data_IF_963944891015
#
_entry.id   IF_963944891015
#
_cell.length_a   1.000
_cell.length_b   1.000
_cell.length_c   1.000
_cell.angle_alpha   90.00
_cell.angle_beta   90.00
_cell.angle_gamma   90.00
#
_symmetry.space_group_name_H-M   'P 1'
#
loop_
_entity.id
_entity.type
_entity.pdbx_description
1 polymer ?
#
# COMPACT_ATOMS: atom_id res chain seq x y z
N UNK A 1 -16.34 -18.67 24.44
CA UNK A 1 -15.59 -17.60 23.64
C UNK A 1 -16.81 -17.36 22.59
N UNK A 2 -16.45 -16.19 22.28
CA UNK A 2 -17.79 -15.06 21.64
C UNK A 2 -16.46 -14.79 20.41
N UNK A 3 -16.72 -15.30 19.13
CA UNK A 3 -16.67 -15.05 17.85
C UNK A 3 -17.03 -13.50 17.65
N UNK A 4 -16.77 -12.40 17.95
CA UNK A 4 -17.55 -10.94 17.28
C UNK A 4 -16.99 -10.87 16.00
N UNK A 5 -18.23 -11.17 14.95
CA UNK A 5 -18.32 -11.41 13.54
C UNK A 5 -18.01 -9.90 12.92
N UNK A 6 -17.87 -8.75 14.00
CA UNK A 6 -17.87 -7.42 13.43
C UNK A 6 -16.65 -6.79 14.02
N UNK A 7 -15.58 -7.59 14.13
CA UNK A 7 -14.26 -6.99 13.59
C UNK A 7 -13.75 -6.01 12.55
N UNK A 8 -14.23 -5.05 12.06
CA UNK A 8 -13.42 -4.16 10.99
C UNK A 8 -12.08 -4.60 11.66
N UNK A 9 -11.23 -4.84 10.60
CA UNK A 9 -10.11 -5.34 10.27
C UNK A 9 -9.63 -3.73 10.42
N UNK A 10 -9.66 -2.51 11.96
CA UNK A 10 -8.90 -1.37 11.50
C UNK A 10 -7.36 -1.97 11.97
N UNK A 11 -6.56 -2.32 10.55
CA UNK A 11 -5.21 -2.67 10.95
C UNK A 11 -4.61 -1.04 10.56
N UNK A 12 -4.06 -1.20 12.37
CA UNK A 12 -3.10 0.33 12.86
C UNK A 12 -2.09 0.62 11.44
N UNK A 13 -1.95 -0.01 10.91
CA UNK A 13 -0.54 0.13 9.88
C UNK A 13 -1.18 0.61 8.65
N UNK A 14 -1.01 1.89 7.99
CA UNK A 14 -1.00 2.50 6.84
C UNK A 14 0.34 2.11 5.94
N UNK A 15 0.26 1.41 4.90
CA UNK A 15 1.51 1.59 3.86
C UNK A 15 0.71 2.58 2.78
N UNK A 16 1.43 3.59 1.77
CA UNK A 16 1.35 4.25 1.21
C UNK A 16 1.61 4.13 -0.26
N UNK A 17 1.44 3.57 -1.34
CA UNK A 17 1.07 3.24 -2.40
C UNK A 17 1.54 4.48 -3.81
N UNK A 18 2.58 4.83 -4.49
CA UNK A 18 2.35 5.70 -5.22
C UNK A 18 1.61 5.52 -6.24
N UNK A 19 1.93 6.19 -7.93
CA UNK A 19 1.27 6.17 -8.19
C UNK A 19 2.15 5.18 -9.61
N UNK A 20 3.02 4.79 -9.62
CA UNK A 20 3.76 4.09 -10.20
C UNK A 20 3.64 2.37 -9.89
N UNK A 21 2.58 2.27 -8.86
CA UNK A 21 2.46 0.75 -8.14
C UNK A 21 3.90 0.73 -7.01
N UNK A 22 4.31 1.35 -6.18
CA UNK A 22 5.44 0.95 -5.55
C UNK A 22 4.60 1.76 -4.17
N UNK A 23 5.84 1.14 -2.74
CA UNK A 23 5.06 1.70 -1.73
C UNK A 23 6.10 2.42 -1.41
N UNK A 24 5.86 4.04 -0.87
CA UNK A 24 7.05 4.12 0.06
C UNK A 24 7.28 3.23 1.28
N UNK A 25 8.59 3.92 1.47
CA UNK A 25 9.40 2.54 1.99
C UNK A 25 10.57 3.34 2.19
N UNK A 26 11.58 2.93 3.50
CA UNK A 26 12.71 3.45 4.28
C UNK A 26 13.61 2.64 3.88
N UNK A 27 14.94 2.61 3.44
CA UNK A 27 15.99 1.92 3.06
C UNK A 27 16.88 2.10 4.17
N UNK A 28 17.10 0.97 5.17
CA UNK A 28 17.75 1.13 6.80
C UNK A 28 19.39 1.34 6.65
N UNK A 29 19.81 0.84 5.48
CA UNK A 29 20.91 0.65 4.93
C UNK A 29 21.47 2.11 4.65
N UNK A 30 20.91 2.70 3.69
CA UNK A 30 21.39 4.26 3.28
C UNK A 30 20.60 5.06 4.13
N UNK A 31 19.84 5.33 5.09
CA UNK A 31 19.09 5.67 5.68
C UNK A 31 18.04 6.86 5.11
N UNK A 32 17.31 6.57 3.74
CA UNK A 32 16.48 7.23 3.38
C UNK A 32 15.33 7.19 2.67
N UNK A 33 14.11 8.00 2.32
CA UNK A 33 12.92 7.32 1.68
C UNK A 33 13.36 7.06 0.27
N UNK A 34 12.41 5.82 -0.20
CA UNK A 34 12.05 5.50 -1.46
C UNK A 34 11.22 4.93 -1.62
N UNK A 35 10.96 4.21 -3.04
CA UNK A 35 9.72 3.48 -3.51
C UNK A 35 10.16 1.96 -3.66
N UNK A 36 9.50 0.97 -2.87
CA UNK A 36 9.57 0.09 -3.22
C UNK A 36 9.10 -0.74 -3.61
N UNK A 37 8.87 -1.85 -5.27
CA UNK A 37 7.85 -2.38 -5.66
C UNK A 37 7.80 -3.90 -4.98
N UNK A 38 6.36 -4.39 -5.07
CA UNK A 38 6.55 -5.58 -4.25
C UNK A 38 7.44 -6.91 -4.62
N UNK A 39 7.35 -6.89 -6.05
CA UNK A 39 8.33 -7.63 -6.67
C UNK A 39 9.94 -7.60 -6.78
N UNK A 40 10.14 -6.58 -6.23
CA UNK A 40 11.37 -6.40 -5.74
C UNK A 40 12.17 -6.69 -4.44
N UNK A 41 10.76 -6.72 -3.23
CA UNK A 41 11.16 -6.81 -2.00
C UNK A 41 11.52 -7.67 -1.43
N UNK A 42 11.56 -8.97 -2.41
CA UNK A 42 11.59 -10.34 -1.64
C UNK A 42 10.50 -10.85 -0.86
N UNK A 43 9.30 -10.21 -0.39
CA UNK A 43 8.22 -10.43 0.63
C UNK A 43 8.69 -9.58 1.27
N UNK A 44 9.56 -9.06 1.58
CA UNK A 44 9.66 -7.83 2.93
C UNK A 44 8.54 -6.72 2.87
N UNK A 45 7.71 -6.71 3.86
CA UNK A 45 6.89 -5.24 4.09
C UNK A 45 7.75 -3.85 4.25
N UNK A 46 6.88 -2.77 3.48
CA UNK A 46 7.68 -1.80 3.58
C UNK A 46 8.37 -1.68 5.13
N UNK A 47 9.44 -1.00 4.93
CA UNK A 47 10.15 -0.20 5.99
C UNK A 47 9.54 0.94 6.59
N UNK A 48 8.28 1.38 5.79
CA UNK A 48 7.82 2.80 6.76
C UNK A 48 6.63 2.84 6.91
N UNK A 49 5.67 3.26 7.93
CA UNK A 49 4.69 2.98 7.81
C UNK A 49 3.85 4.44 7.98
N UNK A 50 2.62 4.33 7.96
CA UNK A 50 1.91 5.81 7.98
C UNK A 50 0.99 5.69 9.25
N UNK A 51 1.11 6.35 10.15
CA UNK A 51 -0.19 6.24 11.21
C UNK A 51 -0.35 7.48 11.39
N UNK A 52 -1.84 7.06 11.80
CA UNK A 52 -2.82 7.66 12.71
C UNK A 52 -2.57 8.30 14.07
N UNK A 53 -2.50 9.59 14.69
CA UNK A 53 -2.37 10.15 15.98
C UNK A 53 -3.96 10.32 15.95
N UNK A 54 -4.77 9.32 16.95
CA UNK A 54 -6.06 9.76 17.18
C UNK A 54 -6.42 10.54 18.41
N UNK A 55 -5.52 11.07 18.82
CA UNK A 55 -5.05 12.34 20.02
C UNK A 55 -5.07 13.78 19.68
N UNK A 56 -4.11 13.72 18.44
CA UNK A 56 -3.95 15.06 17.86
C UNK A 56 -4.41 15.32 16.69
N UNK A 57 -5.56 16.40 16.76
CA UNK A 57 -6.68 16.89 15.77
C UNK A 57 -5.96 17.84 14.76
N UNK A 58 -4.87 18.37 15.62
CA UNK A 58 -3.89 19.42 14.05
C UNK A 58 -3.13 18.50 13.74
N UNK A 59 -2.64 17.79 13.75
CA UNK A 59 -1.25 16.95 12.79
C UNK A 59 -1.88 15.28 13.13
N UNK A 60 -3.10 14.75 12.68
CA UNK A 60 -3.41 13.74 12.56
C UNK A 60 -2.94 12.45 11.94
N UNK A 61 -1.91 12.78 11.80
CA UNK A 61 -0.78 11.92 10.77
C UNK A 61 0.96 11.75 11.60
N UNK A 62 1.42 10.76 10.61
CA UNK A 62 2.95 10.45 11.34
C UNK A 62 3.79 9.96 10.20
N UNK A 63 5.14 10.03 9.97
CA UNK A 63 5.84 8.83 9.42
C UNK A 63 6.29 7.93 10.92
N UNK A 64 6.31 6.34 10.64
CA UNK A 64 7.41 6.11 11.48
C UNK A 64 8.30 5.02 10.55
N UNK A 65 9.67 4.67 10.92
CA UNK A 65 10.23 3.76 10.74
C UNK A 65 10.11 2.11 11.24
N UNK A 66 9.79 1.09 10.90
CA UNK A 66 9.93 -0.11 11.64
C UNK A 66 11.16 -0.58 12.37
N UNK A 67 12.19 0.30 11.55
CA UNK A 67 13.31 0.26 12.32
C UNK A 67 14.03 1.51 12.64
N UNK A 68 14.63 1.25 14.27
CA UNK A 68 14.95 3.04 14.55
C UNK A 68 16.70 2.93 13.59
N UNK A 69 16.57 4.26 12.76
CA UNK A 69 17.47 4.93 12.06
C UNK A 69 17.93 6.24 12.44
N UNK A 70 19.37 6.52 12.28
CA UNK A 70 19.49 8.26 13.01
C UNK A 70 18.55 8.93 12.21
N UNK A 71 18.77 9.35 10.91
CA UNK A 71 18.08 9.76 10.01
C UNK A 71 16.51 10.51 10.94
N UNK A 72 16.24 11.42 11.04
CA UNK A 72 14.54 11.90 11.56
C UNK A 72 13.72 11.71 10.17
N UNK A 73 12.35 11.11 10.28
CA UNK A 73 11.30 11.46 9.35
C UNK A 73 10.57 12.89 9.16
N UNK A 74 10.57 13.72 7.97
CA UNK A 74 10.04 14.68 7.90
C UNK A 74 8.09 14.64 8.81
N UNK A 75 8.27 15.49 9.38
CA UNK A 75 7.01 15.76 9.50
C UNK A 75 6.16 16.60 9.17
N UNK A 76 4.96 15.96 8.54
CA UNK A 76 4.10 15.59 7.25
C UNK A 76 2.55 16.14 7.64
N UNK A 77 1.90 16.90 7.33
CA UNK A 77 0.33 16.38 6.83
C UNK A 77 -0.27 16.26 5.56
N UNK A 78 -1.23 15.26 5.74
CA UNK A 78 -1.66 14.78 4.44
C UNK A 78 -3.30 15.53 4.00
N UNK A 79 -3.46 15.62 2.96
CA UNK A 79 -4.51 16.42 2.15
C UNK A 79 -5.20 15.31 1.29
N UNK A 80 -6.45 15.25 1.40
CA UNK A 80 -7.40 14.47 0.33
C UNK A 80 -6.95 15.33 -1.00
N UNK A 81 -6.48 14.24 -2.31
CA UNK A 81 -6.14 14.36 -3.28
C UNK A 81 -7.58 13.63 -4.21
N UNK A 82 -7.85 14.17 -5.49
CA UNK A 82 -8.85 13.26 -6.36
C UNK A 82 -8.95 12.00 -6.14
N UNK A 83 -9.74 11.38 -5.98
CA UNK A 83 -10.05 10.34 -5.69
C UNK A 83 -9.84 9.29 -4.71
N UNK A 84 -9.17 8.40 -4.45
CA UNK A 84 -8.86 7.13 -2.78
C UNK A 84 -7.62 7.97 -2.67
N UNK A 85 -6.75 9.22 -3.19
CA UNK A 85 -5.24 9.41 -2.99
C UNK A 85 -5.21 10.66 -2.12
N UNK A 86 -4.11 10.70 -1.37
CA UNK A 86 -3.98 12.00 -0.64
C UNK A 86 -2.00 12.47 -1.07
N UNK A 87 -2.02 13.69 -0.88
CA UNK A 87 -0.60 14.50 -1.14
C UNK A 87 -0.20 14.60 0.31
N UNK A 88 1.33 13.80 0.38
CA UNK A 88 2.02 14.77 2.27
C UNK A 88 2.84 16.20 1.60
N UNK A 89 2.60 16.82 2.14
CA UNK A 89 3.26 18.21 2.40
C UNK A 89 4.28 18.36 3.92
N UNK A 90 5.02 18.14 3.58
CA UNK A 90 6.11 18.34 4.66
C UNK A 90 6.49 19.50 5.44
N UNK A 91 6.43 19.45 7.08
CA UNK A 91 5.77 20.71 7.42
C UNK A 91 7.15 21.46 8.52
N UNK A 92 8.39 20.63 8.22
CA UNK A 92 9.62 20.93 8.81
C UNK A 92 9.83 22.66 8.33
N UNK A 93 10.92 22.80 9.38
CA UNK A 93 10.69 24.49 9.22
C UNK A 93 12.43 24.47 9.56
N UNK A 94 13.28 23.60 10.01
CA UNK A 94 14.72 23.10 10.16
C UNK A 94 14.76 22.07 9.75
N UNK A 95 16.02 21.59 9.49
CA UNK A 95 16.98 20.43 9.54
C UNK A 95 16.88 19.54 8.20
N UNK A 96 17.05 18.69 7.79
CA UNK A 96 17.54 17.69 6.20
C UNK A 96 15.98 18.26 5.70
N UNK A 97 14.81 18.25 6.01
CA UNK A 97 13.81 18.80 5.34
C UNK A 97 13.01 20.01 5.52
N UNK A 98 13.70 20.97 6.40
CA UNK A 98 13.60 22.25 6.45
C UNK A 98 13.37 23.44 5.35
N UNK A 99 12.81 24.60 5.14
CA UNK A 99 12.82 25.71 4.09
C UNK A 99 12.24 25.10 3.08
N UNK A 100 11.62 24.03 2.40
CA UNK A 100 10.58 23.73 1.49
C UNK A 100 9.86 23.52 1.31
N UNK A 101 8.91 23.84 2.15
CA UNK A 101 7.20 24.18 1.97
C UNK A 101 6.98 23.03 0.92
N UNK A 102 7.50 22.38 0.90
CA UNK A 102 6.94 21.36 -0.65
C UNK A 102 6.16 19.95 -0.17
N UNK A 103 6.04 19.29 -1.46
CA UNK A 103 5.30 17.81 -1.51
C UNK A 103 6.47 17.13 -1.56
N UNK A 104 6.04 15.35 -0.91
CA UNK A 104 7.02 14.07 -1.06
C UNK A 104 6.44 13.47 -2.06
N UNK A 105 7.20 13.48 -3.45
CA UNK A 105 6.89 12.58 -3.70
C UNK A 105 7.72 11.67 -4.81
N UNK A 106 7.62 10.25 -5.33
CA UNK A 106 8.11 9.85 -6.10
C UNK A 106 8.45 9.69 -7.89
N UNK A 107 9.86 9.55 -8.09
CA UNK A 107 9.87 9.99 -9.22
C UNK A 107 9.80 8.15 -10.19
N UNK A 108 9.84 8.27 -11.21
CA UNK A 108 9.32 6.78 -12.26
C UNK A 108 10.71 5.81 -11.71
N UNK A 109 12.05 6.39 -11.63
CA UNK A 109 13.22 5.48 -10.99
C UNK A 109 12.77 5.24 -9.52
N UNK A 110 12.17 5.58 -8.70
CA UNK A 110 11.27 5.40 -7.60
C UNK A 110 12.49 6.06 -6.55
N UNK A 111 13.27 6.92 -6.63
CA UNK A 111 13.41 8.00 -6.04
C UNK A 111 12.29 8.66 -5.29
N UNK A 112 12.33 8.87 -3.68
CA UNK A 112 11.61 10.11 -3.23
C UNK A 112 12.34 11.17 -2.57
N UNK A 113 11.88 12.30 -3.35
CA UNK A 113 12.18 13.99 -3.52
C UNK A 113 10.93 14.80 -2.72
N UNK A 114 11.80 15.84 -2.66
CA UNK A 114 10.90 16.54 -1.93
C UNK A 114 11.05 17.82 -2.65
N UNK A 115 9.99 18.47 -3.08
CA UNK A 115 10.14 19.84 -3.76
C UNK A 115 9.14 19.91 -4.88
N UNK A 116 9.36 20.90 -5.78
CA UNK A 116 8.51 20.43 -7.35
C UNK A 116 8.49 19.29 -7.67
N UNK A 117 7.46 18.61 -7.86
CA UNK A 117 7.58 17.45 -8.79
C UNK A 117 7.45 17.79 -10.42
N UNK A 118 7.91 17.56 -11.27
CA UNK A 118 7.25 17.93 -12.35
C UNK A 118 5.78 17.39 -13.24
N UNK A 119 5.63 16.68 -12.42
CA UNK A 119 3.83 15.85 -12.71
C UNK A 119 3.34 15.78 -11.19
N UNK A 120 1.69 16.58 -11.56
CA UNK A 120 1.18 16.20 -9.98
C UNK A 120 1.09 15.10 -9.81
N UNK A 121 0.87 13.91 -10.15
CA UNK A 121 0.73 12.74 -10.10
C UNK A 121 1.85 12.13 -9.18
N UNK A 122 2.84 12.72 -9.31
CA UNK A 122 4.30 12.16 -8.44
C UNK A 122 3.95 12.16 -7.15
N UNK A 123 3.32 13.07 -6.77
CA UNK A 123 2.94 13.25 -5.15
C UNK A 123 1.94 13.00 -4.75
N UNK A 124 0.97 12.06 -5.64
CA UNK A 124 -0.18 11.34 -5.34
C UNK A 124 0.57 10.03 -4.68
N UNK A 125 -0.54 9.56 -3.06
CA UNK A 125 -0.12 8.20 -2.77
C UNK A 125 -1.67 7.69 -1.87
N UNK A 126 -1.64 6.46 -2.32
CA UNK A 126 -3.04 5.63 -2.25
C UNK A 126 -2.69 4.96 -0.35
N UNK A 127 -3.50 5.35 0.17
CA UNK A 127 -3.55 4.88 1.55
C UNK A 127 -4.03 3.72 1.96
N UNK A 128 -3.73 2.22 1.88
CA UNK A 128 -3.58 1.14 2.01
C UNK A 128 -3.46 0.73 3.28
N UNK A 129 -4.46 0.15 3.68
CA UNK A 129 -4.55 -1.05 5.06
C UNK A 129 -3.15 -2.02 4.93
N UNK A 130 -1.88 -1.89 5.76
CA UNK A 130 -0.84 -3.23 5.93
C UNK A 130 -1.67 -4.67 5.55
N UNK A 131 -3.06 -5.36 6.34
CA UNK A 131 -3.48 -6.51 5.29
C UNK A 131 -3.68 -6.18 4.08
N UNK A 132 -4.15 -5.26 3.20
CA UNK A 132 -4.04 -5.06 2.04
C UNK A 132 -3.06 -5.08 1.11
N UNK A 133 -1.95 -4.42 1.88
CA UNK A 133 -0.71 -4.22 1.34
C UNK A 133 -0.16 -5.61 1.31
N UNK A 134 -0.20 -6.49 2.29
CA UNK A 134 0.77 -7.55 2.05
C UNK A 134 -0.32 -8.50 1.02
N UNK A 135 -1.22 -8.77 1.08
CA UNK A 135 -1.46 -9.11 -0.31
C UNK A 135 -0.72 -8.83 -1.82
N UNK A 136 -0.29 -8.39 -1.78
CA UNK A 136 0.81 -7.70 -2.86
C UNK A 136 2.43 -7.89 -2.32
N UNK A 137 2.77 -8.09 -1.58
CA UNK A 137 4.34 -8.32 -0.93
C UNK A 137 4.10 -10.04 -0.72
N UNK A 138 2.50 -10.92 -1.17
CA UNK A 138 2.44 -12.26 -0.88
C UNK A 138 2.74 -12.88 -2.43
N UNK A 139 2.53 -12.31 -3.72
CA UNK A 139 2.42 -12.96 -5.15
C UNK A 139 3.21 -13.63 -5.13
N UNK A 140 4.40 -14.52 -4.72
CA UNK A 140 5.26 -15.91 -4.88
C UNK A 140 4.68 -16.58 -3.86
N UNK A 141 3.67 -16.02 -3.08
CA UNK A 141 3.59 -16.79 -1.70
C UNK A 141 1.83 -17.93 -1.92
N UNK A 142 0.78 -17.07 -2.82
CA UNK A 142 -0.02 -17.09 -2.91
C UNK A 142 -0.27 -17.86 -4.16
N UNK A 143 -1.71 -18.70 -4.45
CA UNK A 143 -1.95 -19.19 -5.81
C UNK A 143 -3.78 -18.99 -5.75
N UNK A 144 -3.66 -18.49 -6.72
CA UNK A 144 -5.31 -18.02 -6.93
C UNK A 144 -5.79 -19.63 -8.22
N UNK A 145 -6.42 -19.92 -7.54
CA UNK A 145 -7.96 -21.41 -8.45
C UNK A 145 -8.62 -20.44 -8.39
N UNK A 146 -9.46 -20.94 -9.51
CA UNK A 146 -10.95 -20.98 -10.06
C UNK A 146 -11.31 -21.78 -9.54
N UNK A 147 -12.93 -21.63 -10.00
CA UNK A 147 -13.71 -22.93 -8.98
C UNK A 147 -13.56 -24.09 -9.28
N UNK A 148 -12.73 -24.74 -10.72
CA UNK A 148 -12.17 -25.82 -11.25
C UNK A 148 -11.10 -26.14 -10.49
N UNK A 149 -10.23 -25.79 -10.09
CA UNK A 149 -9.35 -25.84 -9.05
C UNK A 149 -7.96 -25.76 -9.86
N UNK A 150 -8.66 -24.74 -11.30
CA UNK A 150 -6.93 -24.34 -12.06
C UNK A 150 -6.18 -22.96 -11.81
N UNK A 151 -5.62 -23.38 -12.04
CA UNK A 151 -4.26 -21.99 -11.76
C UNK A 151 -4.84 -21.02 -12.71
N UNK A 152 -5.64 -19.43 -11.58
CA UNK A 152 -6.36 -18.39 -12.03
C UNK A 152 -4.98 -17.10 -11.69
N UNK A 153 -3.99 -17.39 -12.19
CA UNK A 153 -3.18 -16.15 -12.65
C UNK A 153 -2.52 -16.25 -10.93
N UNK A 154 -1.79 -14.47 -11.51
CA UNK A 154 -0.98 -14.22 -10.57
C UNK A 154 -1.43 -12.49 -9.78
N UNK A 155 -1.45 -12.43 -8.63
CA UNK A 155 -1.69 -10.94 -8.30
C UNK A 155 -0.65 -10.23 -8.76
N UNK A 156 -0.68 -8.52 -9.16
CA UNK A 156 -0.03 -7.60 -9.21
C UNK A 156 -0.16 -6.59 -9.42
N UNK A 157 0.28 -5.62 -8.73
CA UNK A 157 0.25 -3.92 -8.69
C UNK A 157 0.52 -3.24 -10.04
N UNK A 158 -0.07 -2.64 -10.41
CA UNK A 158 0.00 -1.80 -11.70
C UNK A 158 0.19 -0.31 -11.22
N UNK A 159 0.46 0.61 -12.20
CA UNK A 159 0.21 2.12 -12.18
C UNK A 159 -0.72 2.53 -12.15
N UNK A 160 -0.93 4.21 -11.81
CA UNK A 160 -2.27 4.69 -11.31
C UNK A 160 -3.28 3.70 -10.47
N UNK A 161 -2.63 3.46 -9.53
CA UNK A 161 -3.09 2.82 -8.24
C UNK A 161 -4.20 1.95 -8.81
N UNK A 162 -3.78 0.87 -9.41
CA UNK A 162 -4.61 -0.21 -9.83
C UNK A 162 -4.35 -1.91 -9.43
N UNK A 163 -4.67 -2.67 -9.88
CA UNK A 163 -4.33 -3.94 -9.34
C UNK A 163 -4.44 -4.73 -10.09
N UNK A 164 -4.21 -5.48 -11.08
CA UNK A 164 -4.24 -6.92 -11.84
C UNK A 164 -4.98 -8.28 -10.86
N UNK A 165 -5.56 -8.93 -11.40
CA UNK A 165 -6.14 -10.35 -10.87
C UNK A 165 -6.19 -11.11 -12.12
N UNK A 166 -4.92 -12.02 -12.40
CA UNK A 166 -4.77 -12.74 -13.55
C UNK A 166 -4.90 -11.90 -14.62
N UNK A 167 -6.13 -11.73 -15.49
CA UNK A 167 -6.03 -11.14 -17.07
C UNK A 167 -7.10 -9.63 -16.32
N UNK A 168 -7.90 -9.72 -15.26
CA UNK A 168 -8.64 -8.38 -14.90
C UNK A 168 -7.92 -7.51 -14.30
N UNK A 169 -7.91 -6.18 -14.45
CA UNK A 169 -7.56 -4.56 -13.85
C UNK A 169 -8.21 -4.12 -12.98
N UNK A 170 -8.03 -3.73 -11.67
CA UNK A 170 -8.93 -3.04 -11.16
C UNK A 170 -8.83 -2.25 -10.54
N UNK A 171 -8.97 -0.52 -10.63
CA UNK A 171 -9.24 0.57 -9.66
C UNK A 171 -8.99 0.00 -8.06
N UNK A 172 -7.60 0.25 -7.62
CA UNK A 172 -7.28 -0.58 -6.15
C UNK A 172 -8.51 -0.27 -5.26
N UNK A 173 -9.27 0.80 -4.95
CA UNK A 173 -10.83 1.55 -4.01
C UNK A 173 -11.93 0.03 -4.20
N UNK A 174 -11.85 -0.28 -5.40
CA UNK A 174 -12.68 -1.57 -5.77
C UNK A 174 -12.24 -2.21 -5.22
N UNK A 175 -11.05 -3.33 -5.04
CA UNK A 175 -10.53 -4.51 -4.62
C UNK A 175 -9.74 -4.37 -3.31
N UNK A 176 -9.99 -3.05 -2.45
CA UNK A 176 -8.98 -2.70 -1.18
C UNK A 176 -9.63 -3.88 -0.21
N UNK A 177 -11.01 -4.33 -0.24
CA UNK A 177 -11.49 -5.46 1.11
C UNK A 177 -11.09 -6.69 1.02
N UNK A 178 -11.08 -7.18 -0.41
CA UNK A 178 -10.93 -8.36 -1.07
C UNK A 178 -9.05 -8.31 -0.76
N UNK A 179 -8.52 -7.52 -1.55
CA UNK A 179 -6.99 -7.38 -0.59
C UNK A 179 -6.99 -7.92 0.58
N UNK A 180 -7.09 -6.69 1.57
CA UNK A 180 -7.45 -7.18 3.27
C UNK A 180 -7.69 -8.38 3.70
N UNK A 181 -8.72 -9.14 3.04
CA UNK A 181 -9.13 -10.50 3.10
C UNK A 181 -8.05 -11.41 2.80
N UNK A 182 -7.37 -11.07 1.55
CA UNK A 182 -6.43 -12.15 0.79
C UNK A 182 -5.19 -11.88 1.83
N UNK A 183 -4.31 -10.53 2.17
CA UNK A 183 -3.37 -10.64 2.95
C UNK A 183 -3.49 -10.98 4.23
N UNK A 184 -4.94 -11.47 4.61
CA UNK A 184 -5.23 -11.96 6.30
C UNK A 184 -4.76 -13.24 6.24
N UNK A 185 -4.97 -14.24 4.93
CA UNK A 185 -4.61 -15.90 4.42
C UNK A 185 -3.33 -16.07 5.42
N UNK A 186 -3.65 -16.91 6.46
CA UNK A 186 -2.66 -17.67 7.02
C UNK A 186 -1.66 -18.56 5.95
N UNK A 187 -0.47 -19.30 6.70
CA UNK A 187 0.28 -19.93 5.54
C UNK A 187 -0.16 -21.45 5.89
N UNK A 188 -0.56 -22.15 4.65
CA UNK A 188 -1.15 -23.44 5.01
C UNK A 188 -2.95 -23.13 4.77
N UNK A 189 -3.48 -22.11 4.91
CA UNK A 189 -4.63 -21.82 4.43
C UNK A 189 -5.29 -21.38 3.39
N UNK A 190 -6.59 -21.86 2.89
CA UNK A 190 -7.34 -21.11 1.70
C UNK A 190 -8.60 -20.19 2.20
N UNK A 191 -8.69 -19.70 1.48
CA UNK A 191 -9.91 -18.66 1.19
C UNK A 191 -10.75 -18.84 0.15
N UNK A 192 -12.04 -18.42 -0.19
CA UNK A 192 -13.01 -18.34 -1.37
C UNK A 192 -13.33 -16.61 -1.44
N UNK A 193 -13.14 -16.68 -2.39
CA UNK A 193 -13.20 -14.80 -2.61
C UNK A 193 -14.14 -14.61 -3.79
N UNK A 194 -14.49 -13.09 -3.95
CA UNK A 194 -14.88 -13.06 -5.01
C UNK A 194 -14.64 -11.82 -6.06
N UNK A 195 -14.30 -11.91 -6.86
CA UNK A 195 -13.95 -10.32 -7.67
C UNK A 195 -15.25 -9.94 -8.24
N UNK A 196 -14.82 -8.46 -7.87
CA UNK A 196 -16.57 -7.53 -8.26
C UNK A 196 -16.67 -7.60 -9.72
N UNK A 197 -17.71 -7.13 -9.96
CA UNK A 197 -17.83 -6.73 -11.22
C UNK A 197 -17.53 -5.24 -11.70
N UNK A 198 -16.81 -5.32 -13.05
CA UNK A 198 -16.11 -3.50 -13.38
C UNK A 198 -15.72 -3.71 -14.49
N UNK A 199 -16.51 -2.92 -15.44
CA UNK A 199 -15.93 -2.74 -16.65
C UNK A 199 -17.31 -3.80 -17.70
N UNK A 200 -16.33 -4.52 -18.23
CA UNK A 200 -16.82 -5.90 -19.09
C UNK A 200 -16.44 -6.83 -18.07
N UNK A 201 -16.10 -7.02 -17.11
CA UNK A 201 -15.99 -7.87 -15.79
C UNK A 201 -16.82 -8.44 -15.30
N UNK A 202 -17.32 -9.86 -15.42
CA UNK A 202 -18.73 -10.03 -15.05
C UNK A 202 -18.31 -10.63 -13.81
N UNK A 203 -18.81 -10.71 -12.43
CA UNK A 203 -18.44 -11.67 -11.12
C UNK A 203 -17.55 -12.74 -11.60
N UNK A 204 -16.52 -12.92 -10.68
CA UNK A 204 -15.64 -14.28 -10.65
C UNK A 204 -14.84 -14.55 -9.51
N UNK A 205 -15.74 -16.19 -8.83
CA UNK A 205 -15.44 -16.57 -7.79
C UNK A 205 -13.85 -16.95 -7.88
N UNK A 206 -13.03 -16.74 -6.16
CA UNK A 206 -11.94 -17.63 -6.92
C UNK A 206 -11.02 -18.19 -5.67
N UNK A 207 -10.73 -19.45 -5.58
CA UNK A 207 -9.41 -19.56 -4.00
C UNK A 207 -8.79 -18.75 -4.38
N UNK A 208 -8.20 -18.58 -2.90
CA UNK A 208 -6.52 -18.15 -2.81
C UNK A 208 -6.08 -19.19 -1.65
N UNK A 209 -4.97 -20.11 -2.32
CA UNK A 209 -4.03 -20.31 -0.98
C UNK A 209 -2.78 -20.18 -0.82
N UNK A 210 -2.33 -20.32 0.09
CA UNK A 210 -1.48 -19.43 0.89
C UNK A 210 -0.03 -20.61 1.26
N UNK A 211 0.80 -20.52 0.60
CA UNK A 211 1.95 -21.90 0.10
C UNK A 211 2.69 -22.03 1.87
N UNK A 212 2.41 -22.77 2.33
CA UNK A 212 3.17 -22.85 3.48
C UNK A 212 4.75 -22.89 3.34
#
# INVERSE_FOLDING_TARGET
MIVDRNKRVTDPEIWLLDAFGRFLDHDPLSDRLIATSPDKAGGNAPGLIFRLRPDCRERPFFLEKRRSAPMPLPEVSAALGTGPTITLQILDVDGPYGGKNSFLSSSPEGAVTYGHAPNPNWKKFAPLPAAAGRALFSINRVTLADEAGARFGNIAVESDFRVRFADRVYPLERVSTLMARLGSVAEGEAVSLLLPRYGDYEEKAFSAHRNA
#
